data_IF_092800192774
#
_entry.id   IF_092800192774
#
_cell.length_a   1.000
_cell.length_b   1.000
_cell.length_c   1.000
_cell.angle_alpha   90.00
_cell.angle_beta   90.00
_cell.angle_gamma   90.00
#
_symmetry.space_group_name_H-M   'P 1'
#
loop_
_entity.id
_entity.type
_entity.pdbx_description
1 polymer ?
#
# COMPACT_ATOMS: atom_id res chain seq x y z
N UNK A 1 3.66 20.78 3.38
CA UNK A 1 4.07 19.85 2.81
C UNK A 1 3.71 17.95 3.70
N UNK A 2 3.23 18.34 4.74
CA UNK A 2 1.89 17.57 5.49
C UNK A 2 0.81 16.88 4.60
N UNK A 3 0.23 17.06 3.39
CA UNK A 3 -0.94 16.69 2.86
C UNK A 3 -0.75 15.56 1.59
N UNK A 4 0.64 15.88 0.94
CA UNK A 4 1.41 15.07 -0.04
C UNK A 4 2.26 13.75 0.02
N UNK A 5 1.88 13.13 1.69
CA UNK A 5 2.41 12.38 1.81
C UNK A 5 1.36 11.07 3.09
N UNK A 6 0.00 11.69 2.81
CA UNK A 6 -0.94 10.35 3.87
C UNK A 6 -1.24 9.63 3.21
N UNK A 7 -1.50 8.56 3.96
CA UNK A 7 -1.66 6.89 3.81
C UNK A 7 -3.17 7.20 2.63
N UNK A 8 -3.82 7.78 3.19
CA UNK A 8 -5.19 8.27 2.34
C UNK A 8 -4.91 8.57 1.06
N UNK A 9 -3.31 8.82 0.38
CA UNK A 9 -3.53 9.30 -1.03
C UNK A 9 -3.20 8.08 -1.78
N UNK A 10 -3.15 6.88 -1.33
CA UNK A 10 -2.85 5.62 -1.91
C UNK A 10 -4.17 5.02 -2.35
N UNK A 11 -5.35 5.62 -1.66
CA UNK A 11 -6.36 4.99 -2.32
C UNK A 11 -7.71 6.01 -2.62
N UNK A 12 -7.32 7.36 -3.02
CA UNK A 12 -8.14 8.72 -3.24
C UNK A 12 -7.98 8.91 -5.24
N UNK A 13 -7.35 7.75 -5.58
CA UNK A 13 -7.20 8.23 -6.95
C UNK A 13 -6.44 8.78 -7.75
N UNK A 14 -5.72 9.51 -6.59
CA UNK A 14 -4.00 10.45 -7.18
C UNK A 14 -2.91 9.93 -6.96
N UNK A 15 -1.79 9.88 -7.01
CA UNK A 15 -0.74 9.17 -7.46
C UNK A 15 0.50 10.28 -6.32
N UNK A 16 0.40 10.25 -5.14
CA UNK A 16 1.24 10.90 -4.25
C UNK A 16 1.86 9.67 -3.62
N UNK A 17 2.97 10.32 -2.28
CA UNK A 17 4.32 9.72 -2.27
C UNK A 17 4.23 9.39 -0.46
N UNK A 18 5.16 7.92 -0.37
CA UNK A 18 5.02 7.71 1.23
C UNK A 18 6.51 8.35 1.63
N UNK A 19 6.37 9.10 2.55
CA UNK A 19 8.24 9.03 3.10
C UNK A 19 8.87 8.37 3.38
N UNK A 20 10.09 8.88 3.52
CA UNK A 20 11.38 7.52 3.42
C UNK A 20 11.51 7.01 5.09
N UNK A 21 10.74 5.29 4.81
CA UNK A 21 10.79 4.69 6.24
C UNK A 21 11.64 3.06 5.47
N UNK A 22 11.66 2.54 6.52
CA UNK A 22 12.83 1.59 7.18
C UNK A 22 11.61 0.26 6.62
N UNK A 23 11.16 -0.05 5.30
CA UNK A 23 10.15 -1.42 5.45
C UNK A 23 8.98 -0.28 5.16
N UNK A 24 8.93 0.65 4.31
CA UNK A 24 7.64 1.32 3.43
C UNK A 24 6.47 0.33 3.80
N UNK A 25 5.11 0.44 4.00
CA UNK A 25 3.99 -0.07 3.87
C UNK A 25 2.95 0.71 4.16
N UNK A 26 1.72 0.37 2.99
CA UNK A 26 0.58 1.24 2.99
C UNK A 26 -0.82 -0.24 3.40
N UNK A 27 -2.07 0.17 4.35
CA UNK A 27 -3.11 -0.46 4.10
C UNK A 27 -4.18 0.09 3.83
N UNK A 28 -4.96 -0.68 2.90
CA UNK A 28 -6.78 -0.77 3.04
C UNK A 28 -6.88 -1.32 4.05
N UNK A 29 -8.17 -0.70 4.55
CA UNK A 29 -8.67 -1.46 5.22
C UNK A 29 -10.43 -1.41 4.43
N UNK A 30 -10.97 -2.95 3.97
CA UNK A 30 -12.30 -3.16 3.34
C UNK A 30 -13.42 -2.82 3.92
N UNK A 31 -13.22 -2.82 5.72
CA UNK A 31 -14.33 -2.31 6.36
C UNK A 31 -15.14 -3.82 6.42
N UNK A 32 -14.97 -4.97 5.59
CA UNK A 32 -15.86 -6.30 5.97
C UNK A 32 -14.85 -6.85 4.58
N UNK A 33 -15.24 -8.57 4.98
CA UNK A 33 -14.78 -9.70 4.69
C UNK A 33 -14.89 -9.70 3.29
N UNK A 34 -13.94 -9.89 2.35
CA UNK A 34 -14.37 -10.03 0.65
C UNK A 34 -13.75 -10.75 0.15
N UNK A 35 -14.06 -11.71 -0.43
CA UNK A 35 -13.28 -12.60 -1.67
C UNK A 35 -12.25 -11.28 -2.95
N UNK A 36 -11.61 -11.43 -2.50
CA UNK A 36 -10.24 -10.90 -3.16
C UNK A 36 -9.98 -11.65 -4.51
N UNK A 37 -10.44 -11.18 -6.22
CA UNK A 37 -10.07 -12.20 -6.80
C UNK A 37 -8.90 -11.35 -7.78
N UNK A 38 -8.80 -9.90 -8.05
CA UNK A 38 -7.80 -9.13 -8.29
C UNK A 38 -6.84 -8.24 -7.27
N UNK A 39 -5.70 -7.58 -7.78
CA UNK A 39 -4.88 -6.27 -7.11
C UNK A 39 -4.35 -5.53 -8.42
N UNK A 40 -4.56 -4.90 -8.10
CA UNK A 40 -3.52 -3.91 -9.64
C UNK A 40 -3.36 -2.89 -8.93
N UNK A 41 -2.01 -2.73 -9.24
CA UNK A 41 -0.66 -1.82 -8.57
C UNK A 41 -0.42 -0.96 -9.62
N UNK A 42 -0.41 0.47 -9.32
CA UNK A 42 0.06 1.63 -10.15
C UNK A 42 1.21 2.20 -10.23
N UNK A 43 2.07 1.82 -10.68
CA UNK A 43 3.55 2.47 -9.70
C UNK A 43 3.46 4.07 -9.75
N UNK A 44 4.42 4.81 -9.44
CA UNK A 44 5.16 6.23 -10.46
C UNK A 44 5.06 6.48 -11.28
N UNK A 45 5.04 7.21 -12.48
CA UNK A 45 5.69 7.06 -13.60
C UNK A 45 6.37 8.25 -14.06
N UNK A 46 6.40 9.28 -13.71
CA UNK A 46 7.44 10.58 -13.49
C UNK A 46 8.27 10.63 -12.95
N UNK A 47 9.02 9.50 -12.27
CA UNK A 47 10.33 8.85 -11.79
C UNK A 47 10.11 7.88 -10.97
N UNK A 48 11.48 7.43 -10.53
CA UNK A 48 11.73 6.67 -9.43
C UNK A 48 11.03 5.24 -9.65
N UNK A 49 10.86 4.90 -10.40
CA UNK A 49 9.88 3.31 -11.17
C UNK A 49 11.08 2.19 -10.24
N UNK A 50 11.98 2.31 -10.03
CA UNK A 50 12.46 1.40 -9.19
C UNK A 50 12.13 1.22 -7.67
N UNK A 51 11.41 2.34 -6.93
CA UNK A 51 10.95 1.98 -5.92
C UNK A 51 10.06 0.87 -5.72
N UNK A 52 9.24 0.38 -6.39
CA UNK A 52 8.15 -0.61 -6.78
C UNK A 52 9.10 -2.10 -6.54
N UNK A 53 10.30 -2.23 -6.92
CA UNK A 53 11.47 -3.50 -6.79
C UNK A 53 11.38 -3.98 -5.76
N UNK A 54 10.74 -5.42 -5.55
CA UNK A 54 10.37 -6.26 -4.48
C UNK A 54 9.09 -5.99 -3.26
N UNK A 55 8.23 -5.01 -4.04
CA UNK A 55 6.60 -5.03 -2.82
C UNK A 55 6.38 -6.68 -2.96
N UNK A 56 5.63 -6.26 -1.56
CA UNK A 56 4.66 -7.58 -0.92
C UNK A 56 3.08 -6.99 -1.11
N UNK A 57 2.58 -7.97 -1.51
CA UNK A 57 0.83 -7.85 -1.48
C UNK A 57 0.47 -8.71 -0.28
N UNK A 58 0.22 -8.64 0.90
CA UNK A 58 -0.36 -9.44 1.75
C UNK A 58 -2.16 -9.53 2.20
N UNK A 59 -2.57 -10.30 2.05
CA UNK A 59 -3.97 -10.19 1.99
C UNK A 59 -4.74 -11.32 3.41
N UNK A 60 -5.18 -10.57 4.20
CA UNK A 60 -5.81 -11.33 5.71
C UNK A 60 -6.66 -10.63 6.53
N UNK A 61 -7.24 -11.34 7.00
CA UNK A 61 -8.16 -10.83 8.80
C UNK A 61 -7.39 -10.39 9.82
N UNK A 62 -5.65 -10.74 9.84
CA UNK A 62 -5.11 -10.22 10.82
C UNK A 62 -4.29 -8.66 10.92
N UNK A 63 -4.78 -8.53 12.12
CA UNK A 63 -4.07 -7.37 12.65
C UNK A 63 -2.96 -7.46 13.24
N UNK A 64 -2.74 -8.60 13.41
CA UNK A 64 -0.90 -8.53 14.18
C UNK A 64 -0.19 -8.01 12.81
N UNK A 65 0.91 -6.92 13.73
CA UNK A 65 1.95 -6.40 12.89
C UNK A 65 1.41 -5.18 11.78
N UNK A 66 0.23 -4.74 12.44
CA UNK A 66 -0.38 -4.13 10.91
C UNK A 66 -0.96 -5.07 10.22
N UNK A 67 -1.08 -6.36 9.89
CA UNK A 67 -1.27 -6.97 9.29
C UNK A 67 -0.64 -7.20 7.72
N UNK A 68 0.88 -6.69 8.20
CA UNK A 68 2.07 -7.58 7.73
C UNK A 68 2.47 -8.33 7.84
N UNK A 69 1.84 -9.25 8.60
CA UNK A 69 2.27 -10.69 9.24
C UNK A 69 1.06 -11.64 8.37
N UNK A 70 -0.07 -11.28 7.68
CA UNK A 70 -0.57 -12.04 6.99
C UNK A 70 0.02 -12.80 6.03
N UNK A 71 -0.21 -14.16 5.32
CA UNK A 71 0.44 -15.20 4.63
C UNK A 71 0.50 -14.58 3.05
N UNK A 72 1.72 -14.89 3.06
CA UNK A 72 1.72 -14.53 1.22
C UNK A 72 1.07 -15.27 0.36
#
# INVERSE_FOLDING_TARGET
YGALTAAQNAIDGNRDITNWDRNPWWRVDLLDVYKITRVSITNRGDCCEERIEGIQIRIGNSLDNNGNSNEL
#
